data_IF_435364878545
#
_entry.id   IF_435364878545
#
_cell.length_a   1.000
_cell.length_b   1.000
_cell.length_c   1.000
_cell.angle_alpha   90.00
_cell.angle_beta   90.00
_cell.angle_gamma   90.00
#
_symmetry.space_group_name_H-M   'P 1'
#
loop_
_entity.id
_entity.type
_entity.pdbx_description
1 polymer ?
#
# COMPACT_ATOMS: atom_id res chain seq x y z
N UNK A 1 25.92 5.85 -9.50
CA UNK A 1 25.28 5.70 -8.28
C UNK A 1 24.65 4.55 -8.03
N UNK A 2 26.03 3.85 -7.93
CA UNK A 2 25.47 2.33 -7.54
C UNK A 2 24.67 1.78 -6.83
N UNK A 3 23.18 1.61 -6.88
CA UNK A 3 22.16 0.51 -5.72
C UNK A 3 22.06 -0.30 -6.22
N UNK A 4 22.62 -1.55 -5.81
CA UNK A 4 21.94 -2.50 -5.81
C UNK A 4 22.51 -3.52 -4.87
N UNK A 5 22.07 -2.91 -3.39
CA UNK A 5 21.80 -4.10 -2.37
C UNK A 5 20.31 -4.49 -2.81
N UNK A 6 19.92 -5.65 -2.77
CA UNK A 6 18.86 -6.45 -2.98
C UNK A 6 18.05 -6.23 -1.54
N UNK A 7 16.77 -5.28 -1.58
CA UNK A 7 16.10 -5.07 -0.86
C UNK A 7 16.00 -6.98 -0.12
N UNK A 8 15.97 -7.03 0.74
CA UNK A 8 15.60 -8.72 1.64
C UNK A 8 14.51 -8.42 2.73
N UNK A 9 13.30 -9.42 2.61
CA UNK A 9 12.31 -9.81 2.86
C UNK A 9 11.93 -9.12 4.53
N UNK A 10 13.33 -9.36 5.49
CA UNK A 10 13.40 -9.15 6.41
C UNK A 10 13.22 -7.33 7.05
N UNK A 11 14.14 -6.89 6.08
CA UNK A 11 14.81 -5.27 5.92
C UNK A 11 13.37 -4.59 5.28
N UNK A 12 12.69 -5.16 4.48
CA UNK A 12 11.55 -4.33 3.90
C UNK A 12 10.04 -4.46 5.14
N UNK A 13 10.01 -5.77 5.51
CA UNK A 13 9.01 -5.49 6.61
C UNK A 13 9.15 -4.88 7.75
N UNK A 14 10.52 -5.27 8.23
CA UNK A 14 10.57 -4.03 9.49
C UNK A 14 10.59 -2.85 9.14
N UNK A 15 10.92 -2.23 7.64
CA UNK A 15 10.87 -0.32 7.08
C UNK A 15 9.19 -0.41 6.67
N UNK A 16 8.37 -1.08 6.65
CA UNK A 16 7.03 -1.11 6.51
C UNK A 16 6.46 -1.00 7.74
N UNK A 17 6.66 -1.86 8.47
CA UNK A 17 6.26 -2.25 10.10
C UNK A 17 6.67 -0.78 10.74
N UNK A 18 7.45 -0.13 10.87
CA UNK A 18 8.25 1.10 11.23
C UNK A 18 7.29 2.56 10.32
N UNK A 19 6.94 2.16 9.31
CA UNK A 19 6.17 3.25 8.72
C UNK A 19 4.70 3.49 8.88
N UNK A 20 4.08 2.15 9.34
CA UNK A 20 2.91 1.95 9.67
C UNK A 20 2.96 2.88 11.36
N UNK A 21 3.66 1.88 11.73
CA UNK A 21 3.88 2.57 13.34
C UNK A 21 3.85 3.91 13.64
N UNK A 22 4.65 4.69 12.63
CA UNK A 22 4.79 6.56 12.26
C UNK A 22 3.51 6.95 12.16
N UNK A 23 2.79 6.30 10.90
CA UNK A 23 1.50 6.93 10.60
C UNK A 23 0.15 6.39 11.38
N UNK A 24 0.11 5.06 12.47
CA UNK A 24 -0.80 5.33 13.41
C UNK A 24 -0.47 6.60 14.45
N UNK A 25 0.98 6.78 14.65
CA UNK A 25 1.54 7.83 15.52
C UNK A 25 0.54 9.32 15.00
N UNK A 26 1.03 9.59 13.73
CA UNK A 26 0.32 10.41 13.07
C UNK A 26 -1.09 10.73 13.18
N UNK A 27 -1.78 9.03 12.92
CA UNK A 27 -3.46 9.37 13.01
C UNK A 27 -3.96 9.86 14.32
N UNK A 28 -3.24 9.23 15.44
CA UNK A 28 -3.79 8.90 16.65
C UNK A 28 -3.53 10.14 17.92
N UNK A 29 -2.35 10.31 17.59
CA UNK A 29 -1.82 11.82 18.17
C UNK A 29 -1.56 12.78 17.56
N UNK A 30 -0.85 13.15 16.34
CA UNK A 30 -0.75 14.25 15.74
C UNK A 30 -1.69 15.26 14.89
N UNK A 31 -2.43 14.14 14.68
CA UNK A 31 -3.76 14.94 13.66
C UNK A 31 -4.87 15.30 14.98
N UNK A 32 -5.26 14.67 16.11
CA UNK A 32 -6.08 15.35 16.90
C UNK A 32 -5.51 16.20 17.72
N UNK A 33 -4.24 16.59 17.62
CA UNK A 33 -3.42 17.74 18.58
C UNK A 33 -3.73 18.67 17.35
N UNK A 34 -3.44 18.71 16.43
CA UNK A 34 -3.23 19.75 15.35
C UNK A 34 -4.74 20.18 15.22
N UNK A 35 -5.71 19.16 15.18
CA UNK A 35 -7.28 19.34 15.16
C UNK A 35 -7.72 20.46 16.35
N UNK A 36 -7.12 19.57 18.00
CA UNK A 36 -7.08 21.08 18.65
C UNK A 36 -6.78 22.53 18.29
N UNK A 37 -5.98 22.34 17.64
CA UNK A 37 -4.99 23.92 17.02
C UNK A 37 -5.90 24.59 16.09
N UNK A 38 -6.22 24.18 15.33
CA UNK A 38 -6.90 24.56 14.59
C UNK A 38 -7.95 26.00 14.42
N UNK A 39 -7.85 26.47 15.79
CA UNK A 39 -8.51 28.05 15.71
C UNK A 39 -7.54 28.81 16.28
N UNK A 40 -6.12 28.61 15.94
CA UNK A 40 -5.41 29.58 15.82
C UNK A 40 -5.52 30.20 14.30
N UNK A 41 -5.06 31.04 14.27
CA UNK A 41 -5.14 32.27 12.79
C UNK A 41 -3.94 31.69 12.03
N UNK A 42 -2.66 31.43 12.80
CA UNK A 42 -1.68 30.80 12.32
C UNK A 42 -1.23 29.58 12.46
N UNK A 43 -2.25 28.28 12.21
CA UNK A 43 -1.80 26.84 12.41
C UNK A 43 -0.77 26.77 11.78
N UNK A 44 -0.25 26.95 10.98
CA UNK A 44 0.71 26.61 9.38
C UNK A 44 2.21 26.81 10.14
N UNK A 45 2.22 27.82 11.32
CA UNK A 45 3.50 28.21 12.24
C UNK A 45 3.51 27.29 13.01
N UNK A 46 2.64 26.81 14.07
CA UNK A 46 2.90 25.98 15.01
C UNK A 46 3.56 24.45 15.01
N UNK A 47 4.62 23.91 15.86
CA UNK A 47 5.02 23.12 15.56
C UNK A 47 4.48 21.70 15.29
N UNK A 48 3.31 21.73 15.98
CA UNK A 48 2.40 20.32 15.57
C UNK A 48 2.01 20.29 14.06
N UNK A 49 1.63 21.70 13.06
CA UNK A 49 1.56 21.80 11.94
C UNK A 49 3.04 21.22 11.24
N UNK A 50 3.94 21.50 11.52
CA UNK A 50 5.02 21.61 10.64
C UNK A 50 5.17 19.69 10.90
N UNK A 51 5.17 19.71 11.51
CA UNK A 51 5.46 17.61 12.14
C UNK A 51 4.48 17.13 11.32
N UNK A 52 3.07 17.86 11.66
CA UNK A 52 1.97 17.07 10.80
C UNK A 52 2.53 16.76 9.26
N UNK A 53 2.55 18.17 8.80
CA UNK A 53 2.62 18.04 7.39
C UNK A 53 4.33 18.05 6.66
N UNK A 54 5.10 17.66 7.43
CA UNK A 54 6.11 16.90 7.14
C UNK A 54 6.07 15.47 7.31
N UNK A 55 4.93 14.71 8.06
CA UNK A 55 5.06 13.58 8.11
C UNK A 55 4.13 12.73 7.15
N UNK A 56 3.45 13.40 7.09
CA UNK A 56 2.28 13.47 5.80
C UNK A 56 2.97 13.28 4.50
N UNK A 57 3.53 14.14 4.07
CA UNK A 57 4.50 13.96 2.85
C UNK A 57 5.18 12.72 3.17
N UNK A 58 6.33 12.52 4.14
CA UNK A 58 7.48 11.91 3.91
C UNK A 58 6.81 10.30 4.32
N UNK A 59 6.07 10.18 4.78
CA UNK A 59 5.21 8.48 5.48
C UNK A 59 5.04 8.39 3.81
N UNK A 60 3.89 9.11 2.90
CA UNK A 60 3.52 8.20 1.60
C UNK A 60 4.80 8.33 0.64
N UNK A 61 6.29 8.95 0.68
CA UNK A 61 7.07 8.98 -0.48
C UNK A 61 8.16 7.98 0.33
N UNK A 62 8.31 7.53 1.73
CA UNK A 62 8.86 6.16 1.72
C UNK A 62 8.22 4.88 1.70
N UNK A 63 6.85 4.74 2.05
CA UNK A 63 5.95 3.54 1.75
C UNK A 63 6.31 3.44 0.58
N UNK A 64 6.10 3.81 -0.58
CA UNK A 64 5.91 3.75 -1.65
C UNK A 64 7.29 3.94 -2.62
N UNK A 65 8.15 4.92 -2.84
CA UNK A 65 8.95 5.26 -3.42
C UNK A 65 10.93 4.93 -2.50
N UNK A 66 10.34 4.91 -1.41
CA UNK A 66 11.83 5.34 -0.40
C UNK A 66 12.72 4.23 -0.96
N UNK A 67 13.89 3.81 0.27
CA UNK A 67 14.98 2.34 0.03
C UNK A 67 14.14 1.75 0.12
N UNK A 68 13.41 1.27 1.23
CA UNK A 68 12.97 0.02 1.16
C UNK A 68 11.02 0.31 0.95
N UNK A 69 10.74 1.28 -0.04
CA UNK A 69 9.34 1.12 -0.43
C UNK A 69 9.10 0.12 -0.94
N UNK A 70 7.78 -0.16 -1.05
CA UNK A 70 7.16 -0.82 -1.78
C UNK A 70 7.12 -1.25 -2.77
N UNK A 71 7.17 -0.07 -4.56
CA UNK A 71 7.47 -0.17 -5.35
C UNK A 71 8.86 -0.80 -5.27
N UNK A 72 10.19 -0.09 -5.14
CA UNK A 72 11.50 -0.91 -4.88
C UNK A 72 11.63 -2.33 -4.78
N UNK A 73 10.96 -2.92 -3.82
CA UNK A 73 10.73 -4.06 -3.04
C UNK A 73 10.07 -5.08 -4.72
N UNK A 74 8.72 -4.48 -4.96
CA UNK A 74 8.48 -5.48 -6.01
C UNK A 74 8.89 -5.27 -7.65
N UNK A 75 9.73 -4.10 -7.85
CA UNK A 75 10.22 -4.32 -8.94
C UNK A 75 11.52 -4.95 -9.00
N UNK A 76 12.09 -4.90 -7.70
CA UNK A 76 13.05 -6.12 -7.82
C UNK A 76 12.84 -7.13 -8.63
N UNK A 77 11.55 -8.00 -8.18
CA UNK A 77 11.10 -9.01 -8.48
C UNK A 77 10.25 -9.43 -9.53
N UNK A 78 10.45 -8.13 -10.42
CA UNK A 78 9.59 -7.70 -11.62
C UNK A 78 9.56 -9.00 -12.49
N UNK A 79 10.65 -9.80 -12.82
CA UNK A 79 10.44 -10.97 -13.71
C UNK A 79 9.88 -11.77 -13.14
N UNK A 80 9.78 -12.41 -12.06
CA UNK A 80 8.78 -13.22 -11.42
C UNK A 80 7.32 -12.74 -11.12
N UNK A 81 7.34 -11.49 -11.06
CA UNK A 81 6.13 -11.48 -10.65
C UNK A 81 5.20 -11.59 -12.50
N UNK A 82 5.92 -10.98 -13.19
CA UNK A 82 5.05 -10.45 -14.56
C UNK A 82 5.41 -11.72 -15.44
N UNK A 83 6.13 -13.15 -14.93
CA UNK A 83 5.62 -14.25 -15.46
C UNK A 83 4.33 -15.01 -15.58
N UNK A 84 3.67 -15.14 -16.51
CA UNK A 84 2.21 -16.05 -16.11
C UNK A 84 3.12 -17.67 -15.38
N UNK A 85 1.69 -17.39 -14.49
CA UNK A 85 1.95 -19.03 -13.89
C UNK A 85 1.16 -20.66 -14.57
N UNK A 86 2.20 -20.99 -15.17
CA UNK A 86 1.76 -22.04 -16.70
C UNK A 86 0.25 -22.32 -16.41
N UNK A 87 -0.27 -22.64 -15.22
CA UNK A 87 -1.65 -23.43 -14.92
C UNK A 87 -2.81 -22.71 -14.24
N UNK A 88 -3.17 -21.59 -14.98
CA UNK A 88 -4.35 -20.96 -14.84
C UNK A 88 -5.13 -21.48 -16.11
N UNK A 89 -5.75 -22.65 -15.98
CA UNK A 89 -6.89 -23.16 -17.07
C UNK A 89 -7.61 -22.06 -16.80
N UNK A 90 -8.41 -21.54 -15.70
CA UNK A 90 -9.54 -20.26 -15.80
C UNK A 90 -9.22 -19.18 -15.75
N UNK A 91 -8.16 -18.27 -16.08
CA UNK A 91 -7.77 -17.45 -16.01
C UNK A 91 -7.65 -16.92 -17.67
N UNK A 92 -8.65 -16.24 -18.47
CA UNK A 92 -8.23 -15.71 -19.30
C UNK A 92 -8.17 -14.08 -19.84
N UNK A 93 -7.16 -13.23 -19.70
CA UNK A 93 -6.62 -11.96 -20.08
C UNK A 93 -7.32 -11.62 -21.72
N UNK A 94 -7.46 -10.50 -21.66
CA UNK A 94 -8.13 -9.66 -22.73
C UNK A 94 -7.08 -8.62 -23.16
N UNK A 95 -6.18 -8.65 -23.60
CA UNK A 95 -4.98 -8.09 -24.14
C UNK A 95 -5.92 -6.68 -25.19
N UNK A 96 -6.93 -6.70 -25.67
CA UNK A 96 -7.86 -5.62 -26.15
C UNK A 96 -8.95 -4.93 -25.23
N UNK A 97 -9.08 -5.24 -23.86
CA UNK A 97 -9.68 -4.63 -23.19
C UNK A 97 -8.86 -2.79 -23.30
N UNK A 98 -9.71 -2.50 -23.37
CA UNK A 98 -9.73 -0.67 -22.89
C UNK A 98 -10.28 -0.37 -21.85
N UNK A 99 -9.40 0.26 -20.89
CA UNK A 99 -10.37 0.81 -19.69
C UNK A 99 -10.47 2.55 -19.98
N UNK A 100 -11.85 2.83 -18.93
CA UNK A 100 -12.74 3.92 -19.44
C UNK A 100 -11.13 5.50 -19.29
N UNK A 101 -11.34 6.52 -19.73
CA UNK A 101 -10.68 7.69 -19.81
C UNK A 101 -10.04 7.92 -18.23
N UNK A 102 -11.93 7.89 -17.81
CA UNK A 102 -11.34 8.52 -16.12
C UNK A 102 -10.48 7.69 -15.42
N UNK A 103 -9.89 6.60 -15.72
CA UNK A 103 -9.72 5.35 -14.78
C UNK A 103 -7.86 5.39 -15.34
N UNK A 104 -7.36 5.82 -16.85
CA UNK A 104 -6.16 5.89 -17.12
C UNK A 104 -5.66 7.26 -17.13
N UNK A 105 -6.59 8.41 -17.79
CA UNK A 105 -6.07 10.27 -17.35
C UNK A 105 -5.52 10.37 -16.36
N UNK A 106 -5.50 9.78 -15.19
CA UNK A 106 -4.79 10.76 -14.19
C UNK A 106 -4.50 9.72 -13.22
N UNK A 107 -3.19 9.30 -13.26
CA UNK A 107 -2.96 8.64 -11.77
C UNK A 107 -3.00 9.21 -10.57
N UNK A 108 -4.07 9.24 -9.52
CA UNK A 108 -3.89 9.53 -8.26
C UNK A 108 -3.49 8.90 -7.03
N UNK A 109 -2.76 7.48 -7.23
CA UNK A 109 -1.97 6.98 -6.40
C UNK A 109 -0.30 7.55 -6.53
N UNK A 110 0.22 7.29 -5.50
CA UNK A 110 1.30 8.06 -5.47
C UNK A 110 2.42 6.88 -5.65
N UNK A 111 2.09 5.53 -6.16
CA UNK A 111 2.86 4.80 -6.40
C UNK A 111 3.35 4.72 -7.77
N UNK A 112 4.59 5.04 -8.15
CA UNK A 112 5.15 4.61 -9.34
C UNK A 112 4.74 3.92 -10.36
N UNK A 113 4.51 4.44 -11.55
CA UNK A 113 4.09 3.43 -12.46
C UNK A 113 2.90 3.08 -12.98
N UNK A 114 1.82 3.73 -11.60
CA UNK A 114 0.37 3.81 -11.44
C UNK A 114 -0.25 2.61 -12.08
N UNK A 115 -1.84 2.54 -11.10
CA UNK A 115 -2.74 1.40 -11.47
C UNK A 115 -2.24 0.59 -12.45
N UNK A 116 -2.57 1.24 -13.61
CA UNK A 116 -3.41 0.63 -14.81
C UNK A 116 -2.24 0.72 -15.95
N UNK A 117 -1.07 1.07 -15.86
CA UNK A 117 -0.03 1.24 -16.48
C UNK A 117 1.36 -0.06 -16.13
N UNK A 118 1.35 -0.20 -14.74
CA UNK A 118 2.71 -1.09 -14.24
C UNK A 118 2.19 -2.70 -14.35
N UNK A 119 2.54 -3.46 -15.06
CA UNK A 119 2.24 -4.96 -14.45
C UNK A 119 2.54 -5.50 -12.94
N UNK A 120 3.25 -4.76 -11.90
CA UNK A 120 3.65 -4.31 -10.58
C UNK A 120 2.44 -4.22 -9.77
N UNK A 121 1.85 -3.09 -10.22
CA UNK A 121 1.08 -2.07 -9.56
C UNK A 121 -0.30 -3.10 -8.99
N UNK A 122 -0.73 -3.72 -9.27
CA UNK A 122 -1.44 -5.16 -8.58
C UNK A 122 -0.94 -5.35 -7.17
N UNK A 123 0.54 -5.77 -7.22
CA UNK A 123 1.65 -6.25 -5.97
C UNK A 123 1.25 -4.89 -5.01
N UNK A 124 1.63 -4.13 -5.36
CA UNK A 124 2.01 -2.76 -4.73
C UNK A 124 0.63 -1.91 -4.20
N UNK A 125 -0.06 -2.31 -4.78
CA UNK A 125 -1.45 -1.72 -4.40
C UNK A 125 -1.70 -2.36 -3.31
N UNK A 126 -2.20 -3.47 -3.66
CA UNK A 126 -2.22 -4.76 -2.24
C UNK A 126 -1.49 -4.68 -1.13
N UNK A 127 -0.11 -4.32 -0.93
CA UNK A 127 0.34 -4.54 -0.02
C UNK A 127 0.12 -2.86 0.73
N UNK A 128 0.14 -1.58 -0.38
CA UNK A 128 -0.41 -0.35 0.23
C UNK A 128 -1.46 -0.03 0.51
N UNK A 129 -2.47 -1.07 0.55
CA UNK A 129 -3.87 -0.87 1.19
C UNK A 129 -4.14 -1.16 2.29
N UNK A 130 -3.09 -2.24 3.15
CA UNK A 130 -2.88 -2.28 4.30
C UNK A 130 -2.33 -1.00 4.92
N UNK A 131 -1.56 -0.60 4.78
CA UNK A 131 -1.32 0.52 5.48
C UNK A 131 -1.85 2.25 5.67
N UNK A 132 -2.79 1.63 4.97
CA UNK A 132 -3.98 3.13 4.40
C UNK A 132 -4.99 3.31 5.65
N UNK A 133 -5.23 2.33 6.34
CA UNK A 133 -6.21 2.50 7.40
C UNK A 133 -5.04 1.50 8.46
N UNK A 134 -4.69 2.17 9.45
CA UNK A 134 -3.99 1.86 10.54
C UNK A 134 -5.14 1.59 11.68
N UNK A 135 -6.36 1.86 11.60
CA UNK A 135 -6.91 2.01 12.95
C UNK A 135 -7.77 0.50 12.65
N UNK A 136 -7.62 0.14 11.43
CA UNK A 136 -8.16 -1.29 11.00
C UNK A 136 -7.39 -2.49 11.73
N UNK A 137 -6.15 -2.84 12.20
CA UNK A 137 -5.10 -3.39 12.40
C UNK A 137 -5.32 -4.34 13.14
N UNK A 138 -6.39 -4.27 14.09
CA UNK A 138 -6.73 -5.59 15.00
C UNK A 138 -7.58 -6.67 13.80
N UNK A 139 -7.85 -6.23 12.69
CA UNK A 139 -8.77 -7.01 11.86
C UNK A 139 -8.37 -7.21 10.62
N UNK A 140 -6.73 -7.09 10.38
CA UNK A 140 -5.68 -7.56 9.09
C UNK A 140 -6.16 -8.89 8.56
N UNK A 141 -7.20 -9.53 8.76
CA UNK A 141 -7.30 -10.44 7.50
C UNK A 141 -8.89 -10.03 6.92
N UNK A 142 -8.55 -9.50 5.87
CA UNK A 142 -9.76 -8.90 4.80
C UNK A 142 -10.95 -9.51 4.64
N UNK A 143 -11.63 -9.06 4.78
CA UNK A 143 -13.47 -9.63 4.63
C UNK A 143 -12.83 -11.03 3.78
N UNK A 144 -12.39 -11.03 2.60
CA UNK A 144 -12.28 -12.22 2.18
C UNK A 144 -11.26 -13.32 2.94
N UNK A 145 -10.44 -13.06 3.91
CA UNK A 145 -9.42 -14.21 4.58
C UNK A 145 -10.27 -14.26 5.54
N UNK A 146 -11.64 -13.12 6.49
CA UNK A 146 -12.22 -14.04 7.41
C UNK A 146 -13.48 -14.84 6.90
N UNK A 147 -14.21 -14.80 5.60
CA UNK A 147 -15.07 -15.26 5.02
C UNK A 147 -14.52 -16.82 4.63
N UNK A 148 -13.81 -16.98 3.97
CA UNK A 148 -12.67 -17.81 4.03
C UNK A 148 -12.40 -18.87 4.82
N UNK A 149 -12.03 -18.44 6.03
CA UNK A 149 -11.47 -18.81 7.46
C UNK A 149 -12.69 -19.56 7.86
N UNK A 150 -14.15 -19.02 7.86
CA UNK A 150 -15.44 -18.93 8.28
C UNK A 150 -15.96 -20.51 7.42
N UNK A 151 -15.49 -20.12 6.13
CA UNK A 151 -16.27 -21.25 5.44
C UNK A 151 -15.18 -22.93 5.19
N UNK A 152 -14.03 -22.38 5.48
CA UNK A 152 -12.90 -23.84 5.95
C UNK A 152 -13.24 -24.11 7.17
N UNK A 153 -13.49 -23.46 8.31
CA UNK A 153 -14.29 -23.72 9.62
C UNK A 153 -15.75 -24.78 9.20
N UNK A 154 -16.45 -24.62 8.66
CA UNK A 154 -17.50 -24.99 8.44
C UNK A 154 -17.82 -26.15 7.80
N UNK A 155 -16.33 -27.02 7.30
CA UNK A 155 -15.85 -27.92 6.60
C UNK A 155 -15.18 -28.17 5.58
N UNK A 156 -14.79 -28.98 4.24
CA UNK A 156 -14.24 -28.93 3.65
C UNK A 156 -14.67 -28.98 2.10
N UNK A 157 -15.15 -27.31 1.58
CA UNK A 157 -15.90 -26.82 0.87
C UNK A 157 -15.16 -27.16 -0.84
N UNK A 158 -15.92 -28.21 -1.71
CA UNK A 158 -15.43 -28.38 -3.15
C UNK A 158 -15.67 -26.78 -4.00
N UNK A 159 -15.19 -25.91 -4.62
CA UNK A 159 -15.07 -25.10 -5.34
C UNK A 159 -15.51 -24.03 -4.82
N UNK A 160 -14.48 -23.14 -4.19
CA UNK A 160 -14.59 -21.88 -3.64
C UNK A 160 -13.70 -21.37 -3.96
N UNK A 161 -14.44 -20.38 -5.22
CA UNK A 161 -13.91 -19.45 -6.58
C UNK A 161 -13.31 -20.15 -7.65
#
# INVERSE_FOLDING_TARGET
>A
MNRSDSINERSFSAAQDFILSTKTFWTTEIFPQLDKEKQTEEIEKTTTYKFFAWLERHLQRYKYSGRYGIYNFYNQHREKIVSPSKDQKNLKLDPSLKLPRYYTQIDIHQHPGGLSKDKTAGYVYEHGARSTTPLGVSNHQDLHHRFTNLILASGNPKNIL
#
